data_IF_681206109027
#
_entry.id   IF_681206109027
#
_cell.length_a   1.000
_cell.length_b   1.000
_cell.length_c   1.000
_cell.angle_alpha   90.00
_cell.angle_beta   90.00
_cell.angle_gamma   90.00
#
_symmetry.space_group_name_H-M   'P 1'
#
loop_
_entity.id
_entity.type
_entity.pdbx_description
1 polymer ?
#
# COMPACT_ATOMS: atom_id res chain seq x y z
N UNK A 1 -17.91 -26.24 7.90
CA UNK A 1 -17.95 -26.81 6.27
C UNK A 1 -16.90 -26.23 5.50
N UNK A 2 -16.21 -26.76 4.92
CA UNK A 2 -15.40 -26.21 3.69
C UNK A 2 -15.79 -25.23 2.81
N UNK A 3 -15.94 -23.94 2.81
CA UNK A 3 -16.52 -23.66 1.25
C UNK A 3 -15.34 -22.94 0.01
N UNK A 4 -14.22 -22.72 0.50
CA UNK A 4 -12.86 -23.04 -0.78
C UNK A 4 -11.88 -24.23 -0.27
N UNK A 5 -11.77 -24.86 -1.08
CA UNK A 5 -10.24 -25.86 -1.17
C UNK A 5 -9.40 -25.60 -2.31
N UNK A 6 -7.88 -25.43 -2.23
CA UNK A 6 -7.26 -25.58 -3.35
C UNK A 6 -5.91 -26.70 -2.78
N UNK A 7 -6.31 -27.78 -3.54
CA UNK A 7 -5.42 -28.89 -3.82
C UNK A 7 -4.42 -29.33 -4.74
N UNK A 8 -3.22 -28.98 -4.26
CA UNK A 8 -1.91 -29.24 -4.89
C UNK A 8 -1.71 -28.31 -6.49
N UNK A 9 -2.56 -27.03 -6.18
CA UNK A 9 -2.78 -25.95 -7.43
C UNK A 9 -1.44 -25.37 -7.77
N UNK A 10 -0.93 -25.71 -9.33
CA UNK A 10 -0.13 -24.80 -10.04
C UNK A 10 -0.72 -24.00 -11.54
N UNK A 11 -0.16 -22.80 -11.27
CA UNK A 11 -0.62 -22.47 -12.58
C UNK A 11 0.98 -21.44 -13.30
N UNK A 12 0.90 -21.42 -14.54
CA UNK A 12 1.58 -20.89 -15.10
C UNK A 12 1.23 -20.02 -16.09
N UNK A 13 1.72 -18.64 -16.60
CA UNK A 13 1.50 -17.98 -17.82
C UNK A 13 1.97 -18.69 -18.95
N UNK A 14 1.26 -18.15 -20.47
CA UNK A 14 1.51 -18.58 -21.54
C UNK A 14 3.20 -18.71 -21.97
N UNK A 15 3.25 -17.30 -21.67
CA UNK A 15 4.58 -16.58 -21.81
C UNK A 15 5.83 -16.33 -21.11
N UNK A 16 5.35 -17.55 -19.76
CA UNK A 16 6.25 -17.80 -18.81
C UNK A 16 7.05 -18.94 -18.97
N UNK A 17 7.89 -18.95 -18.44
CA UNK A 17 9.26 -20.66 -18.51
C UNK A 17 8.97 -20.98 -16.82
N UNK A 18 7.98 -19.87 -15.87
CA UNK A 18 8.28 -20.05 -14.24
C UNK A 18 6.66 -20.27 -13.82
N UNK A 19 6.81 -21.10 -12.90
CA UNK A 19 5.62 -21.15 -12.20
C UNK A 19 5.77 -19.88 -11.76
N UNK A 20 4.37 -19.11 -11.83
CA UNK A 20 3.75 -18.02 -10.98
C UNK A 20 2.52 -18.55 -9.50
N UNK A 21 1.95 -19.95 -9.73
CA UNK A 21 1.95 -20.72 -8.61
C UNK A 21 1.78 -22.32 -8.56
N UNK A 22 2.58 -22.68 -7.50
CA UNK A 22 3.17 -24.12 -7.44
C UNK A 22 2.66 -24.77 -6.26
N UNK A 23 2.06 -26.27 -6.03
CA UNK A 23 1.96 -27.02 -5.26
C UNK A 23 1.11 -26.03 -4.05
N UNK A 24 0.04 -25.01 -3.94
CA UNK A 24 -0.71 -24.60 -3.56
C UNK A 24 -1.61 -25.15 -2.48
N UNK A 25 -1.89 -25.57 -1.51
CA UNK A 25 -2.55 -26.81 -0.65
C UNK A 25 -3.31 -25.61 0.26
N UNK A 26 -4.62 -25.67 0.60
CA UNK A 26 -4.89 -24.89 1.79
C UNK A 26 -6.49 -25.00 1.61
N UNK A 27 -6.93 -25.02 2.57
CA UNK A 27 -8.83 -25.26 2.79
C UNK A 27 -9.49 -23.63 3.64
N UNK A 28 -10.49 -23.51 3.62
CA UNK A 28 -10.90 -22.01 4.20
C UNK A 28 -13.02 -22.86 4.86
N UNK A 29 -13.09 -22.37 5.96
CA UNK A 29 -14.17 -22.87 6.09
C UNK A 29 -15.26 -21.78 6.44
N UNK A 30 -16.33 -22.11 6.01
CA UNK A 30 -17.25 -20.79 5.70
C UNK A 30 -17.10 -19.85 6.93
N UNK A 31 -17.43 -18.35 6.78
CA UNK A 31 -17.31 -17.91 7.86
C UNK A 31 -15.77 -16.82 8.33
N UNK A 32 -14.72 -17.84 7.79
CA UNK A 32 -13.04 -17.57 8.37
C UNK A 32 -13.24 -16.47 7.47
N UNK A 33 -11.87 -15.80 8.56
CA UNK A 33 -11.22 -14.48 7.40
C UNK A 33 -9.51 -15.25 7.35
N UNK A 34 -8.97 -14.58 6.16
CA UNK A 34 -7.64 -15.39 5.75
C UNK A 34 -7.07 -14.22 5.60
N UNK A 35 -5.62 -14.07 5.88
CA UNK A 35 -4.55 -13.00 5.74
C UNK A 35 -4.16 -13.67 4.68
N UNK A 36 -3.91 -13.64 3.65
CA UNK A 36 -2.61 -13.95 2.59
C UNK A 36 -1.66 -12.82 2.20
N UNK A 37 -0.47 -13.16 2.73
CA UNK A 37 1.07 -12.66 2.70
C UNK A 37 2.10 -12.84 2.25
N UNK A 38 2.76 -12.05 1.98
CA UNK A 38 4.21 -12.87 0.77
C UNK A 38 4.92 -11.63 0.05
N UNK A 39 5.96 -12.22 -0.09
CA UNK A 39 6.32 -10.48 -1.02
C UNK A 39 5.69 -10.25 -2.09
N UNK A 40 6.49 -9.18 -2.83
CA UNK A 40 5.81 -8.82 -4.18
C UNK A 40 6.64 -9.81 -5.22
N UNK A 41 5.80 -10.12 -5.95
CA UNK A 41 5.90 -11.11 -7.05
C UNK A 41 5.45 -12.98 -5.97
N UNK A 42 5.44 -12.99 -5.12
CA UNK A 42 5.05 -14.12 -4.75
C UNK A 42 4.03 -14.72 -5.03
N UNK A 43 2.93 -14.27 -5.96
CA UNK A 43 1.98 -14.72 -6.42
C UNK A 43 0.81 -14.68 -6.12
N UNK A 44 0.24 -13.60 -4.70
CA UNK A 44 -1.02 -13.67 -4.48
C UNK A 44 -2.47 -13.41 -5.38
N UNK A 45 -1.57 -12.13 -5.68
CA UNK A 45 -2.60 -11.15 -6.92
C UNK A 45 -3.70 -12.56 -8.13
N UNK A 46 -1.86 -13.38 -8.36
CA UNK A 46 -2.72 -14.84 -8.96
C UNK A 46 -3.61 -15.62 -8.21
N UNK A 47 -2.88 -15.76 -7.42
CA UNK A 47 -3.71 -16.83 -7.06
C UNK A 47 -5.37 -16.57 -6.34
N UNK A 48 -5.87 -15.06 -5.75
CA UNK A 48 -6.73 -14.67 -5.69
C UNK A 48 -7.82 -14.42 -7.35
N UNK A 49 -7.04 -14.00 -8.44
CA UNK A 49 -7.61 -14.40 -9.71
C UNK A 49 -8.09 -15.51 -10.27
N UNK A 50 -7.13 -16.51 -9.55
CA UNK A 50 -7.48 -18.10 -9.86
C UNK A 50 -8.65 -18.62 -9.17
N UNK A 51 -9.03 -18.02 -8.00
CA UNK A 51 -10.08 -18.47 -7.12
C UNK A 51 -11.65 -17.69 -7.77
N UNK A 52 -11.00 -16.85 -9.07
CA UNK A 52 -13.02 -16.12 -9.34
C UNK A 52 -12.48 -16.52 -11.17
N UNK A 53 -13.42 -17.32 -10.99
CA UNK A 53 -13.41 -17.69 -13.01
C UNK A 53 -13.35 -16.48 -13.86
N UNK A 54 -13.70 -15.71 -13.96
CA UNK A 54 -14.15 -14.59 -14.96
C UNK A 54 -12.78 -13.75 -15.03
N UNK A 55 -11.97 -13.82 -13.65
CA UNK A 55 -10.67 -13.01 -13.70
C UNK A 55 -9.29 -13.70 -13.60
N UNK A 56 -9.52 -15.04 -14.01
CA UNK A 56 -8.43 -16.13 -14.31
C UNK A 56 -7.57 -15.59 -15.31
N UNK A 57 -6.32 -15.54 -15.04
CA UNK A 57 -5.40 -14.77 -15.82
C UNK A 57 -5.24 -16.36 -17.05
N UNK A 58 -4.68 -15.86 -18.36
CA UNK A 58 -4.62 -16.84 -19.19
C UNK A 58 -3.37 -18.00 -19.54
N UNK A 59 -3.26 -19.14 -19.32
CA UNK A 59 -2.12 -20.18 -18.57
C UNK A 59 -2.49 -21.35 -18.78
N UNK A 60 -1.56 -22.34 -17.86
CA UNK A 60 -1.69 -23.86 -18.04
C UNK A 60 -2.09 -24.10 -16.36
N UNK A 61 -3.59 -24.09 -16.01
CA UNK A 61 -3.79 -24.62 -14.75
C UNK A 61 -3.79 -26.13 -14.21
N UNK A 62 -3.14 -26.32 -13.10
CA UNK A 62 -3.26 -28.09 -12.94
C UNK A 62 -3.23 -27.46 -11.28
N UNK A 63 -4.09 -29.15 -10.24
CA UNK A 63 -4.35 -29.33 -9.57
C UNK A 63 -5.89 -28.98 -9.20
N UNK A 64 -6.62 -28.87 -8.13
CA UNK A 64 -7.87 -28.60 -8.00
C UNK A 64 -8.31 -27.71 -6.81
N UNK A 65 -9.34 -27.06 -7.17
CA UNK A 65 -9.85 -25.59 -6.83
C UNK A 65 -11.08 -26.21 -6.55
N UNK A 66 -11.79 -26.32 -5.46
CA UNK A 66 -13.17 -26.53 -4.69
C UNK A 66 -13.81 -25.31 -4.44
N UNK A 67 -14.92 -24.96 -4.44
CA UNK A 67 -15.69 -24.03 -3.91
C UNK A 67 -17.24 -23.99 -3.79
N UNK A 68 -17.62 -23.93 -2.55
CA UNK A 68 -19.23 -24.30 -2.09
C UNK A 68 -19.33 -25.93 -2.46
N UNK A 69 -18.32 -26.53 -2.39
CA UNK A 69 -18.66 -28.03 -2.77
C UNK A 69 -18.86 -28.56 -3.94
N UNK A 70 -18.47 -27.48 -4.91
CA UNK A 70 -18.40 -27.72 -5.96
C UNK A 70 -17.02 -27.60 -6.96
N UNK A 71 -16.28 -28.32 -7.29
CA UNK A 71 -14.88 -28.00 -8.56
C UNK A 71 -15.35 -26.68 -9.52
N UNK A 72 -14.36 -25.95 -9.91
CA UNK A 72 -14.34 -24.33 -9.89
C UNK A 72 -14.70 -24.92 -11.55
N UNK A 73 -14.07 -25.59 -12.36
CA UNK A 73 -14.96 -25.62 -13.99
C UNK A 73 -16.39 -26.24 -13.81
N UNK A 74 -16.77 -26.24 -12.79
CA UNK A 74 -18.30 -26.44 -12.75
C UNK A 74 -19.35 -25.49 -12.46
N UNK A 75 -18.57 -24.26 -11.87
CA UNK A 75 -19.26 -23.33 -11.35
C UNK A 75 -19.62 -22.50 -12.71
N UNK A 76 -21.18 -22.21 -13.05
CA UNK A 76 -21.21 -21.31 -14.31
C UNK A 76 -20.93 -19.76 -14.59
N UNK A 77 -20.65 -18.94 -15.07
CA UNK A 77 -20.10 -17.51 -15.21
C UNK A 77 -20.58 -16.73 -13.93
N UNK A 78 -22.21 -17.45 -14.34
CA UNK A 78 -22.99 -16.24 -13.11
C UNK A 78 -22.62 -16.74 -11.52
N UNK A 79 -22.52 -17.96 -11.72
CA UNK A 79 -22.84 -18.11 -10.08
C UNK A 79 -21.68 -17.60 -9.36
N UNK A 80 -20.23 -17.75 -10.11
CA UNK A 80 -19.38 -17.47 -9.67
C UNK A 80 -19.24 -16.05 -10.09
N UNK A 81 -19.58 -15.32 -10.04
CA UNK A 81 -20.07 -13.98 -10.19
C UNK A 81 -20.69 -13.46 -8.91
N UNK A 82 -22.27 -13.78 -8.83
CA UNK A 82 -22.88 -13.58 -7.97
C UNK A 82 -22.38 -14.39 -6.28
N UNK A 83 -21.88 -15.32 -6.28
CA UNK A 83 -21.27 -16.06 -5.21
C UNK A 83 -19.97 -15.15 -4.70
N UNK A 84 -18.92 -14.69 -5.72
CA UNK A 84 -17.70 -14.90 -5.58
C UNK A 84 -17.23 -13.13 -5.91
N UNK A 85 -17.18 -12.61 -4.77
CA UNK A 85 -17.67 -11.20 -4.67
C UNK A 85 -15.44 -10.67 -4.89
N UNK A 86 -15.16 -9.94 -5.46
CA UNK A 86 -13.40 -9.19 -5.97
C UNK A 86 -13.60 -8.07 -5.82
N UNK A 87 -12.73 -7.68 -5.20
CA UNK A 87 -11.90 -6.15 -5.06
C UNK A 87 -10.80 -6.25 -5.28
N UNK A 88 -10.79 -5.05 -6.43
CA UNK A 88 -9.35 -4.76 -7.21
C UNK A 88 -8.05 -4.07 -5.89
N UNK A 89 -7.13 -3.97 -6.43
CA UNK A 89 -6.19 -3.05 -5.65
C UNK A 89 -6.49 -1.15 -6.08
N UNK A 90 -6.14 -1.20 -7.43
CA UNK A 90 -7.00 -0.09 -8.20
C UNK A 90 -8.33 0.66 -8.34
N UNK A 91 -8.91 1.17 -7.08
CA UNK A 91 -10.86 1.04 -7.47
C UNK A 91 -10.71 2.41 -9.07
N UNK A 92 -10.19 2.58 -9.38
CA UNK A 92 -10.50 3.48 -10.92
C UNK A 92 -10.62 2.26 -11.74
N UNK A 93 -10.13 1.00 -11.47
CA UNK A 93 -9.77 0.11 -13.14
C UNK A 93 -11.47 -1.05 -12.70
N UNK A 94 -12.15 -1.02 -11.05
CA UNK A 94 -13.21 -1.51 -11.08
C UNK A 94 -14.58 -1.06 -11.51
N UNK A 95 -14.27 0.69 -11.45
CA UNK A 95 -15.57 1.55 -11.65
C UNK A 95 -15.96 1.62 -12.74
N UNK A 96 -17.10 1.30 -12.94
CA UNK A 96 -17.65 1.33 -13.93
C UNK A 96 -19.02 2.58 -15.14
N UNK A 97 -19.43 3.23 -13.68
CA UNK A 97 -20.67 4.11 -13.51
C UNK A 97 -19.91 5.55 -13.62
N UNK A 98 -20.74 6.47 -13.43
CA UNK A 98 -20.34 7.77 -13.25
C UNK A 98 -20.43 8.42 -11.86
N UNK A 99 -21.57 7.70 -11.58
CA UNK A 99 -22.13 8.05 -10.33
C UNK A 99 -22.16 6.95 -9.30
N UNK A 100 -21.92 7.33 -8.23
CA UNK A 100 -22.11 6.21 -6.58
C UNK A 100 -23.83 5.57 -7.20
N UNK A 101 -24.41 5.87 -6.85
CA UNK A 101 -26.07 5.29 -6.65
C UNK A 101 -26.17 4.33 -8.05
N UNK A 102 -25.33 3.98 -9.21
CA UNK A 102 -25.47 3.43 -10.34
C UNK A 102 -24.63 2.72 -10.40
N UNK A 103 -23.04 3.05 -9.90
CA UNK A 103 -22.04 1.62 -9.33
C UNK A 103 -22.75 1.16 -8.36
N UNK A 104 -23.52 1.44 -7.43
CA UNK A 104 -24.26 0.55 -6.26
C UNK A 104 -24.96 -0.38 -7.24
N UNK A 105 -25.91 -0.03 -7.82
CA UNK A 105 -26.75 -0.70 -8.57
C UNK A 105 -26.22 -1.98 -9.68
N UNK A 106 -25.50 -1.92 -10.51
CA UNK A 106 -24.95 -1.98 -11.56
C UNK A 106 -24.67 -3.69 -11.75
N UNK A 107 -24.37 -4.00 -10.70
CA UNK A 107 -23.85 -5.47 -10.14
C UNK A 107 -25.59 -6.56 -10.36
N UNK A 108 -26.51 -5.61 -9.08
CA UNK A 108 -27.88 -6.14 -9.01
C UNK A 108 -28.88 -6.02 -10.31
N UNK A 109 -28.46 -4.68 -11.17
CA UNK A 109 -29.22 -4.46 -12.51
C UNK A 109 -28.48 -5.76 -13.50
N UNK A 110 -27.30 -6.03 -13.75
CA UNK A 110 -26.40 -7.60 -14.46
C UNK A 110 -26.95 -8.39 -13.91
N UNK A 111 -27.74 -9.06 -12.47
CA UNK A 111 -28.21 -10.25 -12.48
C UNK A 111 -29.74 -10.16 -12.96
N UNK A 112 -30.36 -8.81 -12.99
CA UNK A 112 -31.95 -9.02 -13.67
C UNK A 112 -32.48 -8.83 -12.07
N UNK A 113 -32.28 -8.32 -11.02
CA UNK A 113 -33.05 -8.45 -9.85
C UNK A 113 -34.03 -6.92 -9.91
N UNK A 114 -34.98 -6.79 -9.56
CA UNK A 114 -35.98 -6.08 -9.88
C UNK A 114 -35.81 -5.14 -9.14
N UNK A 115 -36.39 -3.69 -9.80
CA UNK A 115 -35.95 -2.04 -9.41
C UNK A 115 -35.63 -2.22 -7.64
N UNK A 116 -37.81 -2.37 -7.11
CA UNK A 116 -37.64 -1.99 -5.98
C UNK A 116 -36.93 -3.01 -4.96
N UNK A 117 -36.06 -4.16 -5.31
CA UNK A 117 -34.88 -5.19 -4.56
C UNK A 117 -33.83 -4.14 -4.66
N UNK A 118 -33.16 -3.95 -5.92
CA UNK A 118 -31.78 -3.27 -5.60
C UNK A 118 -32.24 -1.69 -4.97
N UNK A 119 -33.02 -1.00 -5.15
CA UNK A 119 -33.25 0.16 -4.07
C UNK A 119 -32.81 -0.26 -2.61
N UNK A 120 -33.87 -1.46 -1.93
CA UNK A 120 -33.60 -1.91 -0.69
C UNK A 120 -32.18 -1.89 -0.23
N UNK A 121 -32.02 -3.31 -0.96
CA UNK A 121 -30.24 -3.68 -0.96
C UNK A 121 -29.37 -2.66 -0.57
N UNK A 122 -29.36 -2.11 -1.84
CA UNK A 122 -28.28 -0.64 -2.14
C UNK A 122 -28.74 0.55 -0.84
N UNK A 123 -29.77 0.82 -0.64
CA UNK A 123 -29.76 1.54 0.27
C UNK A 123 -29.62 0.89 2.12
N UNK A 124 -29.37 -0.46 2.00
CA UNK A 124 -28.93 -1.04 3.45
C UNK A 124 -27.66 -1.06 3.29
N UNK A 125 -26.50 -1.21 2.15
CA UNK A 125 -25.61 -1.33 2.33
C UNK A 125 -24.97 -0.15 2.29
N UNK A 126 -25.47 1.26 1.70
CA UNK A 126 -25.17 2.43 1.77
C UNK A 126 -24.78 2.82 3.20
N UNK A 127 -26.04 2.43 4.16
CA UNK A 127 -26.34 2.92 5.26
C UNK A 127 -25.56 2.11 6.39
N UNK A 128 -25.31 0.34 5.88
CA UNK A 128 -24.01 0.29 6.84
C UNK A 128 -22.79 0.23 6.20
N UNK A 129 -22.49 1.23 5.16
CA UNK A 129 -21.00 1.40 5.07
C UNK A 129 -20.69 2.83 5.25
N UNK A 130 -22.08 3.90 5.84
CA UNK A 130 -22.27 4.91 6.13
C UNK A 130 -21.70 5.78 4.53
N UNK A 131 -21.86 5.63 3.67
CA UNK A 131 -21.69 6.38 2.22
C UNK A 131 -23.07 6.94 1.81
N UNK A 132 -23.93 7.00 2.55
CA UNK A 132 -25.51 7.49 2.16
C UNK A 132 -24.54 9.24 1.86
N UNK A 133 -24.33 9.58 2.20
CA UNK A 133 -23.87 11.29 1.89
C UNK A 133 -23.29 11.24 -0.10
N UNK A 134 -22.90 10.19 -0.33
CA UNK A 134 -22.03 9.58 -1.33
C UNK A 134 -23.26 9.26 -2.80
N UNK A 135 -24.32 9.46 -2.29
CA UNK A 135 -25.20 8.83 -3.06
C UNK A 135 -25.56 8.91 -4.31
N UNK A 136 -25.28 10.82 -4.50
CA UNK A 136 -25.58 11.17 -5.59
C UNK A 136 -24.51 11.83 -6.34
N UNK A 137 -23.52 11.64 -5.89
CA UNK A 137 -21.97 12.70 -6.08
C UNK A 137 -21.54 11.85 -7.17
N UNK A 138 -20.37 12.11 -8.08
CA UNK A 138 -19.98 11.68 -8.97
C UNK A 138 -18.49 10.71 -8.76
N UNK A 139 -18.17 9.64 -8.99
CA UNK A 139 -17.07 9.05 -8.57
C UNK A 139 -16.11 9.82 -8.54
N UNK A 140 -15.90 10.40 -9.70
CA UNK A 140 -14.62 11.44 -10.36
C UNK A 140 -14.09 11.88 -9.15
N UNK A 141 -15.09 12.59 -8.30
CA UNK A 141 -15.08 13.92 -7.21
C UNK A 141 -14.44 13.05 -5.91
N UNK A 142 -14.56 11.97 -6.08
CA UNK A 142 -14.35 11.29 -4.58
C UNK A 142 -12.84 10.78 -4.22
N UNK A 143 -12.81 11.22 -2.84
CA UNK A 143 -11.33 10.59 -2.51
C UNK A 143 -11.15 8.87 -3.37
N UNK A 144 -9.85 8.79 -3.03
CA UNK A 144 -9.30 7.21 -3.13
C UNK A 144 -9.70 6.42 -2.35
N UNK A 145 -10.13 6.75 -0.72
CA UNK A 145 -10.83 5.98 0.28
C UNK A 145 -12.08 5.75 0.05
N UNK A 146 -13.16 6.90 -0.42
CA UNK A 146 -14.21 6.55 -0.82
C UNK A 146 -14.38 6.10 -2.12
N UNK A 147 -13.68 5.84 -2.81
CA UNK A 147 -13.83 5.19 -4.51
C UNK A 147 -13.58 3.49 -3.90
N UNK A 148 -12.83 3.37 -3.23
CA UNK A 148 -12.39 1.73 -2.58
C UNK A 148 -13.54 1.63 -1.43
N UNK A 149 -14.35 2.45 -1.05
CA UNK A 149 -15.51 2.24 0.06
C UNK A 149 -16.90 1.73 -0.65
N UNK A 150 -17.06 2.87 -2.17
CA UNK A 150 -18.08 2.69 -3.05
C UNK A 150 -17.93 1.00 -3.82
N UNK A 151 -16.74 1.22 -4.07
CA UNK A 151 -16.09 -0.56 -5.08
C UNK A 151 -16.54 -1.69 -3.99
N UNK A 152 -16.37 -1.55 -2.35
CA UNK A 152 -16.68 -2.71 -2.08
C UNK A 152 -17.93 -2.66 -1.38
N UNK A 153 -18.70 -1.73 -1.60
CA UNK A 153 -20.13 -1.75 -1.23
C UNK A 153 -20.96 -2.32 -2.41
N UNK A 154 -20.49 -1.80 -3.64
CA UNK A 154 -21.17 -2.25 -4.87
C UNK A 154 -21.07 -3.92 -5.41
N UNK A 155 -19.78 -4.77 -5.04
CA UNK A 155 -19.50 -5.99 -4.27
C UNK A 155 -20.49 -6.40 -3.70
N UNK A 156 -20.75 -6.22 -2.35
CA UNK A 156 -21.12 -6.52 -1.31
C UNK A 156 -22.66 -6.70 -1.41
N UNK A 157 -23.20 -5.62 -2.39
CA UNK A 157 -24.94 -5.52 -2.71
C UNK A 157 -25.19 -6.68 -3.25
N UNK A 158 -24.35 -7.18 -3.90
CA UNK A 158 -24.86 -8.64 -4.51
C UNK A 158 -25.14 -9.89 -3.72
N UNK A 159 -24.28 -9.19 -2.37
CA UNK A 159 -24.58 -10.59 -1.23
C UNK A 159 -23.85 -11.93 -1.52
N UNK A 160 -22.30 -11.46 -1.76
CA UNK A 160 -21.08 -12.96 -1.77
C UNK A 160 -21.00 -13.13 -0.58
N UNK A 161 -21.26 -15.07 -0.88
CA UNK A 161 -20.65 -15.71 0.13
C UNK A 161 -18.99 -16.14 0.28
N UNK A 162 -18.15 -15.43 -0.45
CA UNK A 162 -16.73 -15.34 -0.67
C UNK A 162 -16.52 -13.98 -0.78
N UNK A 163 -15.60 -13.12 -0.16
CA UNK A 163 -15.05 -12.04 -0.75
C UNK A 163 -13.52 -11.70 -0.66
N UNK A 164 -13.07 -11.86 -2.10
CA UNK A 164 -11.53 -11.75 -2.26
C UNK A 164 -11.15 -10.30 -2.31
N UNK A 165 -9.80 -10.00 -1.74
CA UNK A 165 -9.40 -8.46 -1.91
C UNK A 165 -7.87 -8.48 -1.74
N UNK A 166 -7.62 -7.75 -3.44
CA UNK A 166 -5.79 -8.00 -3.55
C UNK A 166 -5.96 -6.29 -3.68
N UNK A 167 -4.69 -6.45 -2.52
CA UNK A 167 -4.19 -5.37 -1.86
C UNK A 167 -5.11 -3.93 -1.79
N UNK A 168 -6.42 -4.28 -0.93
CA UNK A 168 -7.41 -2.92 -0.70
C UNK A 168 -7.11 -1.61 -0.15
N UNK A 169 -6.05 -1.22 0.86
CA UNK A 169 -5.57 -0.58 1.61
C UNK A 169 -4.29 0.06 0.72
N UNK A 170 -3.64 -0.58 -0.13
CA UNK A 170 -2.44 0.29 -0.59
C UNK A 170 -2.33 1.54 -1.31
N UNK A 171 -3.40 2.09 -1.57
CA UNK A 171 -4.00 2.93 -2.25
C UNK A 171 -4.12 4.40 -1.08
N UNK A 172 -4.42 3.46 0.10
CA UNK A 172 -5.75 4.04 1.56
C UNK A 172 -4.58 5.11 2.42
N UNK A 173 -4.64 6.08 3.11
CA UNK A 173 -4.00 6.40 3.83
C UNK A 173 -4.11 5.80 5.52
N UNK A 174 -3.52 5.65 6.34
CA UNK A 174 -3.92 5.20 7.69
C UNK A 174 -5.22 5.04 8.27
N UNK A 175 -6.07 6.15 8.02
CA UNK A 175 -7.21 6.31 9.04
C UNK A 175 -8.44 5.74 8.07
N UNK A 176 -8.02 6.22 6.41
CA UNK A 176 -9.02 4.94 5.42
C UNK A 176 -9.09 3.64 5.58
N UNK A 177 -7.18 3.16 5.94
CA UNK A 177 -7.13 1.74 5.89
C UNK A 177 -7.99 1.39 6.74
N UNK A 178 -8.08 1.68 8.08
CA UNK A 178 -8.39 1.62 9.29
C UNK A 178 -10.44 1.46 9.36
N UNK A 179 -10.28 2.21 8.60
CA UNK A 179 -12.01 2.11 8.53
C UNK A 179 -12.20 1.58 7.39
N UNK A 180 -11.91 0.91 6.25
CA UNK A 180 -11.92 -0.03 5.43
C UNK A 180 -11.97 -1.45 6.11
N UNK A 181 -10.65 -1.95 7.26
CA UNK A 181 -10.60 -3.01 7.88
C UNK A 181 -11.51 -3.23 8.75
N UNK A 182 -11.63 -2.28 9.57
CA UNK A 182 -13.15 -2.07 10.34
C UNK A 182 -14.14 -2.66 9.94
N UNK A 183 -14.61 -2.01 8.64
CA UNK A 183 -16.14 -2.64 7.95
C UNK A 183 -15.77 -4.18 7.29
N UNK A 184 -14.75 -4.35 7.15
CA UNK A 184 -14.16 -5.86 6.60
C UNK A 184 -14.05 -6.51 8.05
N UNK A 185 -14.51 -6.92 9.57
CA UNK A 185 -14.62 -7.07 10.23
C UNK A 185 -15.92 -7.27 10.63
N UNK A 186 -16.63 -6.11 10.54
CA UNK A 186 -18.16 -5.75 10.89
C UNK A 186 -18.92 -7.35 9.42
N UNK A 187 -18.68 -6.91 8.46
CA UNK A 187 -19.21 -8.12 7.40
C UNK A 187 -19.04 -9.43 7.86
N UNK A 188 -17.62 -9.94 7.85
CA UNK A 188 -17.45 -10.97 8.52
C UNK A 188 -17.78 -11.42 9.78
N UNK A 189 -18.18 -10.58 10.74
CA UNK A 189 -18.51 -11.26 11.87
C UNK A 189 -19.97 -11.11 12.53
N UNK A 190 -21.12 -10.23 11.57
CA UNK A 190 -22.45 -10.03 11.71
C UNK A 190 -23.13 -10.48 10.24
N UNK A 191 -22.13 -10.72 9.02
CA UNK A 191 -22.68 -11.12 8.22
C UNK A 191 -22.30 -12.46 7.78
N UNK A 192 -21.56 -12.85 8.49
CA UNK A 192 -20.87 -14.23 8.11
C UNK A 192 -20.10 -14.19 7.04
N UNK A 193 -19.55 -13.28 6.07
CA UNK A 193 -18.89 -13.27 4.62
C UNK A 193 -17.63 -13.90 5.33
N UNK A 194 -17.18 -15.12 4.24
CA UNK A 194 -15.49 -15.49 4.04
C UNK A 194 -14.82 -14.62 3.17
N UNK A 195 -13.79 -14.20 4.14
CA UNK A 195 -12.86 -12.71 3.79
C UNK A 195 -11.63 -13.86 3.28
N UNK A 196 -11.04 -13.71 2.24
CA UNK A 196 -9.19 -13.67 1.64
C UNK A 196 -8.77 -12.52 1.12
N UNK A 197 -8.04 -11.98 1.76
CA UNK A 197 -7.65 -11.09 2.05
C UNK A 197 -5.81 -10.77 1.31
N UNK A 198 -5.53 -10.23 0.63
CA UNK A 198 -3.87 -9.80 0.48
C UNK A 198 -3.51 -8.45 0.92
N UNK A 199 -2.38 -8.78 1.33
CA UNK A 199 -1.76 -7.26 2.62
C UNK A 199 -0.89 -7.67 2.39
N UNK A 200 0.56 -6.67 2.17
CA UNK A 200 1.59 -6.28 2.89
C UNK A 200 2.08 -6.40 3.42
N UNK A 201 1.38 -5.71 4.75
CA UNK A 201 1.38 -4.59 5.72
C UNK A 201 0.46 -5.74 6.99
N UNK A 202 1.26 -6.56 7.37
CA UNK A 202 0.63 -7.25 8.33
C UNK A 202 -0.24 -6.27 9.81
N UNK A 203 0.26 -5.34 10.01
CA UNK A 203 0.20 -4.53 11.50
C UNK A 203 -1.21 -5.12 11.65
N UNK A 204 -2.60 -4.30 10.84
CA UNK A 204 -3.54 -4.25 10.95
C UNK A 204 -4.33 -5.34 11.04
N UNK A 205 -3.96 -6.26 10.15
CA UNK A 205 -4.83 -7.61 10.26
C UNK A 205 -3.81 -8.83 10.98
N UNK A 206 -2.94 -8.96 11.34
CA UNK A 206 -2.59 -10.27 11.65
C UNK A 206 -3.73 -10.94 12.91
N UNK A 207 -4.26 -9.92 13.69
CA UNK A 207 -4.46 -10.62 14.91
C UNK A 207 -6.14 -10.84 14.35
N UNK A 208 -6.78 -9.90 13.87
CA UNK A 208 -7.53 -9.62 12.89
C UNK A 208 -8.84 -11.01 12.18
N UNK A 209 -7.54 -12.45 11.67
CA UNK A 209 -7.56 -13.14 11.39
C UNK A 209 -7.75 -14.07 11.76
N UNK A 210 -8.39 -15.29 11.37
CA UNK A 210 -8.87 -17.02 12.13
C UNK A 210 -7.22 -17.09 11.14
N UNK A 211 -6.99 -16.98 9.89
CA UNK A 211 -5.44 -17.87 9.36
C UNK A 211 -4.49 -16.88 8.53
N UNK A 212 -3.47 -16.98 8.70
CA UNK A 212 -2.77 -16.51 7.37
C UNK A 212 -1.71 -17.39 6.60
N UNK A 213 -2.06 -17.62 5.63
CA UNK A 213 -1.31 -18.12 4.47
C UNK A 213 -0.12 -17.33 4.18
N UNK A 214 1.04 -17.77 4.11
CA UNK A 214 2.35 -17.26 3.28
C UNK A 214 2.76 -17.94 2.75
N UNK A 215 3.06 -17.33 1.33
CA UNK A 215 2.88 -17.42 0.24
C UNK A 215 4.47 -16.98 -0.36
N UNK A 216 5.27 -17.59 -0.68
CA UNK A 216 6.51 -17.50 -1.32
C UNK A 216 7.01 -18.15 -2.11
N UNK A 217 7.66 -17.69 -3.43
CA UNK A 217 7.92 -18.18 -4.89
C UNK A 217 6.48 -18.67 -4.86
N UNK A 218 5.35 -18.20 -5.33
CA UNK A 218 3.95 -19.86 -5.73
C UNK A 218 4.04 -20.78 -5.06
N UNK A 219 4.45 -20.68 -3.58
CA UNK A 219 4.17 -22.06 -2.87
C UNK A 219 3.59 -21.56 -1.22
N UNK A 220 2.37 -22.45 -1.16
CA UNK A 220 2.20 -22.16 0.31
C UNK A 220 3.32 -23.08 0.99
N UNK A 221 4.08 -21.78 1.92
CA UNK A 221 5.23 -21.95 2.82
C UNK A 221 4.40 -22.10 4.15
N UNK A 222 3.59 -21.96 4.30
CA UNK A 222 2.90 -22.14 5.81
C UNK A 222 1.16 -21.33 6.18
N UNK A 223 0.58 -22.39 6.40
CA UNK A 223 -0.94 -21.76 6.61
C UNK A 223 -1.21 -22.88 8.01
N UNK A 224 -1.90 -21.28 8.90
CA UNK A 224 -1.97 -21.74 10.27
C UNK A 224 -2.56 -20.36 10.86
N UNK A 225 -3.11 -20.62 12.38
CA UNK A 225 -3.31 -19.36 13.39
C UNK A 225 -2.31 -18.12 12.99
N UNK A 226 -2.94 -16.83 13.62
CA UNK A 226 -1.62 -15.57 13.72
C UNK A 226 -0.20 -16.24 14.77
N UNK A 227 -0.76 -17.27 15.84
CA UNK A 227 -0.13 -17.32 16.53
C UNK A 227 1.24 -17.95 16.45
N UNK A 228 0.94 -19.35 15.69
CA UNK A 228 1.43 -20.12 14.89
C UNK A 228 2.16 -19.57 13.89
N UNK A 229 1.79 -18.82 13.04
CA UNK A 229 2.51 -18.08 12.01
C UNK A 229 3.49 -17.01 12.19
N UNK A 230 3.62 -16.58 13.42
CA UNK A 230 4.54 -15.54 14.43
C UNK A 230 5.59 -16.30 14.66
N UNK A 231 5.33 -17.41 15.46
CA UNK A 231 6.46 -18.64 15.49
C UNK A 231 7.19 -19.17 13.91
N UNK A 232 6.49 -19.81 13.03
CA UNK A 232 6.99 -20.05 12.01
C UNK A 232 7.51 -18.79 11.44
N UNK A 233 7.38 -17.71 11.63
CA UNK A 233 8.27 -16.46 10.58
C UNK A 233 9.70 -16.06 11.30
N UNK A 234 9.56 -16.38 13.12
CA UNK A 234 10.39 -15.70 13.76
C UNK A 234 11.67 -17.14 12.95
N UNK A 235 10.82 -18.11 13.51
CA UNK A 235 12.42 -20.03 12.88
C UNK A 235 12.73 -19.60 11.88
N UNK A 236 12.23 -18.96 10.57
CA UNK A 236 12.74 -18.53 9.89
C UNK A 236 13.34 -17.47 8.88
N UNK A 237 13.39 -16.78 10.10
CA UNK A 237 13.85 -15.27 10.00
C UNK A 237 12.88 -14.56 8.89
N UNK A 238 12.03 -14.29 8.59
CA UNK A 238 10.93 -13.53 8.04
C UNK A 238 10.04 -12.71 9.05
N UNK A 239 10.96 -12.01 10.18
CA UNK A 239 10.46 -11.31 11.08
C UNK A 239 10.59 -9.79 10.25
N UNK A 240 10.17 -9.41 9.05
CA UNK A 240 9.46 -8.77 8.26
C UNK A 240 8.15 -8.84 7.72
N UNK A 241 7.43 -9.68 8.12
CA UNK A 241 5.86 -10.18 7.86
C UNK A 241 5.47 -10.44 9.38
N UNK A 242 6.34 -10.07 10.36
CA UNK A 242 5.55 -9.74 11.69
C UNK A 242 4.78 -8.10 11.67
N UNK A 243 4.17 -8.35 12.99
CA UNK A 243 3.83 -7.14 13.72
C UNK A 243 4.68 -6.37 14.50
N UNK A 244 4.67 -5.13 14.70
CA UNK A 244 5.77 -5.00 15.33
C UNK A 244 5.88 -5.21 16.76
N UNK A 245 4.58 -5.65 17.57
CA UNK A 245 4.94 -5.90 18.82
C UNK A 245 5.39 -7.20 18.88
N UNK A 246 5.43 -8.11 18.10
CA UNK A 246 6.03 -9.59 17.99
C UNK A 246 7.12 -9.06 17.46
N UNK A 247 7.65 -8.77 16.82
CA UNK A 247 9.27 -8.45 16.37
C UNK A 247 9.65 -8.06 18.01
N UNK A 248 9.27 -6.70 18.36
CA UNK A 248 9.48 -6.72 20.11
C UNK A 248 10.13 -7.84 20.88
N UNK A 249 9.36 -8.85 20.62
CA UNK A 249 9.43 -9.83 22.00
C UNK A 249 9.59 -11.03 20.71
N UNK A 250 10.17 -10.85 19.74
CA UNK A 250 11.21 -12.34 19.12
C UNK A 250 12.25 -12.45 19.54
N UNK A 251 12.76 -12.30 20.26
CA UNK A 251 14.06 -12.39 20.99
C UNK A 251 14.01 -12.60 22.96
N UNK A 252 12.85 -12.54 22.70
CA UNK A 252 12.69 -11.75 24.25
C UNK A 252 11.75 -13.63 25.10
N UNK A 253 10.89 -14.19 23.83
CA UNK A 253 10.04 -15.06 24.22
C UNK A 253 9.39 -15.79 23.16
N UNK A 254 9.29 -17.27 23.65
CA UNK A 254 8.51 -18.10 22.64
C UNK A 254 7.34 -17.78 22.43
N UNK A 255 6.55 -17.51 23.08
CA UNK A 255 4.90 -17.27 22.71
C UNK A 255 5.14 -16.07 22.88
N UNK A 256 4.52 -15.68 21.31
CA UNK A 256 4.85 -14.29 20.84
C UNK A 256 3.47 -13.64 20.89
N UNK A 257 3.73 -12.24 21.34
CA UNK A 257 2.13 -11.64 21.30
C UNK A 257 1.97 -10.84 19.96
N UNK A 258 1.18 -10.64 19.76
CA UNK A 258 0.75 -10.43 18.33
C UNK A 258 0.13 -9.32 18.02
N UNK A 259 -0.80 -8.95 19.27
CA UNK A 259 -0.95 -7.10 19.39
C UNK A 259 -0.45 -6.52 20.87
N UNK A 260 -1.23 -5.26 20.80
CA UNK A 260 -0.16 -4.57 22.31
C UNK A 260 -0.61 -4.80 22.96
N UNK A 261 -2.16 -5.10 23.45
CA UNK A 261 -2.55 -5.97 24.87
C UNK A 261 -1.57 -6.73 25.18
N UNK A 262 -1.64 -7.96 24.23
CA UNK A 262 -1.38 -9.10 24.59
C UNK A 262 0.13 -8.62 25.06
N UNK A 263 1.53 -8.15 24.42
CA UNK A 263 2.67 -7.16 24.81
C UNK A 263 2.69 -6.67 25.60
N UNK A 264 1.85 -5.63 26.12
CA UNK A 264 1.34 -5.61 28.20
C UNK A 264 1.35 -6.55 28.63
N UNK A 265 0.61 -7.36 28.82
CA UNK A 265 0.51 -8.39 29.65
C UNK A 265 1.69 -8.86 30.03
N UNK A 266 2.37 -9.25 29.04
CA UNK A 266 3.31 -9.98 29.50
C UNK A 266 4.64 -9.09 29.58
N UNK A 267 4.71 -8.11 29.30
CA UNK A 267 5.60 -6.92 30.12
C UNK A 267 5.35 -6.88 31.45
N UNK A 268 4.40 -6.76 31.73
CA UNK A 268 3.82 -6.97 33.37
C UNK A 268 4.37 -8.15 34.31
N UNK A 269 4.12 -9.29 33.12
CA UNK A 269 4.84 -10.98 33.72
C UNK A 269 6.21 -11.03 33.92
N UNK A 270 6.73 -10.12 33.00
CA UNK A 270 8.22 -9.76 32.94
C UNK A 270 8.90 -9.05 34.19
N UNK A 271 7.86 -8.08 35.11
CA UNK A 271 8.35 -7.13 35.56
C UNK A 271 8.71 -6.04 35.24
N UNK A 272 9.13 -5.99 33.78
CA UNK A 272 9.52 -4.36 33.06
C UNK A 272 8.26 -3.34 32.88
N UNK A 273 7.81 -2.64 34.23
CA UNK A 273 6.33 -2.14 34.10
C UNK A 273 6.94 -0.74 34.06
N UNK A 274 8.10 -0.14 34.13
CA UNK A 274 8.94 0.93 34.25
C UNK A 274 10.19 0.87 33.11
N UNK A 275 9.43 1.13 32.10
CA UNK A 275 10.58 2.25 31.12
C UNK A 275 10.67 3.34 31.42
N UNK A 276 11.90 3.75 31.80
CA UNK A 276 12.11 4.99 31.61
C UNK A 276 11.83 5.86 30.70
N UNK A 277 10.73 6.65 30.73
CA UNK A 277 10.63 7.75 29.82
C UNK A 277 12.31 8.15 29.69
N UNK A 278 12.54 7.89 28.56
CA UNK A 278 13.56 8.92 28.15
C UNK A 278 13.05 10.14 27.72
N UNK A 279 13.49 11.23 28.38
CA UNK A 279 13.18 12.66 28.00
C UNK A 279 13.33 12.70 27.10
N UNK A 280 12.84 12.88 25.92
CA UNK A 280 12.97 13.38 24.85
C UNK A 280 13.29 14.84 24.94
N UNK A 281 14.79 15.22 25.37
CA UNK A 281 15.06 16.32 25.74
C UNK A 281 15.09 17.05 24.52
N UNK A 282 14.40 17.93 23.86
CA UNK A 282 14.39 18.44 22.76
C UNK A 282 15.61 19.42 23.25
N UNK A 283 16.77 19.42 22.93
CA UNK A 283 17.65 19.89 23.07
C UNK A 283 17.89 20.91 21.48
N UNK A 284 17.69 22.59 22.44
CA UNK A 284 16.86 23.49 21.42
C UNK A 284 18.62 23.46 20.26
N UNK A 285 18.79 22.82 19.79
CA UNK A 285 19.84 23.19 18.79
C UNK A 285 20.04 24.17 18.09
N UNK A 286 21.21 25.29 18.15
CA UNK A 286 21.24 26.35 18.02
C UNK A 286 21.52 26.51 16.65
N UNK A 287 21.29 25.39 15.48
CA UNK A 287 21.77 25.65 14.67
C UNK A 287 20.73 26.41 13.57
N UNK A 288 21.17 26.91 12.79
CA UNK A 288 20.32 27.86 11.70
C UNK A 288 19.51 26.60 10.79
N UNK A 289 18.31 27.42 10.42
CA UNK A 289 17.47 26.92 9.44
C UNK A 289 17.99 26.14 8.33
N UNK A 290 17.81 25.38 8.04
CA UNK A 290 17.66 24.73 6.56
C UNK A 290 16.87 24.89 5.17
N UNK A 291 15.97 24.77 6.14
CA UNK A 291 14.28 25.19 5.44
C UNK A 291 13.82 25.78 6.48
N UNK A 292 13.11 27.25 6.09
CA UNK A 292 11.70 27.53 6.88
C UNK A 292 10.72 28.09 5.58
N UNK A 293 9.55 27.51 5.84
CA UNK A 293 8.93 28.19 5.46
C UNK A 293 7.62 29.06 6.76
N UNK A 294 7.04 30.16 5.91
CA UNK A 294 6.37 31.52 6.86
C UNK A 294 5.08 31.67 6.30
N UNK A 295 3.88 31.13 6.90
CA UNK A 295 2.93 31.43 6.84
C UNK A 295 2.08 31.32 5.25
N UNK A 296 2.24 30.17 4.63
CA UNK A 296 1.75 29.37 3.81
C UNK A 296 0.60 29.25 3.26
N UNK A 297 0.84 29.73 2.20
CA UNK A 297 -0.99 29.92 1.60
C UNK A 297 -0.99 29.51 0.59
N UNK A 298 -1.80 28.79 -0.08
CA UNK A 298 -1.94 28.35 -1.58
C UNK A 298 -3.05 27.08 -2.12
N UNK A 299 -3.57 27.52 -3.35
CA UNK A 299 -4.81 27.02 -3.85
C UNK A 299 -4.22 27.12 -4.95
N UNK A 300 -4.91 25.93 -6.45
CA UNK A 300 -4.56 25.52 -7.67
C UNK A 300 -5.05 26.46 -8.24
N UNK A 301 -6.04 26.91 -8.09
CA UNK A 301 -7.44 27.96 -8.90
C UNK A 301 -7.66 29.37 -7.89
N UNK A 302 -7.98 30.40 -8.50
CA UNK A 302 -8.39 31.46 -7.75
C UNK A 302 -9.77 31.54 -6.78
N UNK A 303 -10.62 30.51 -7.59
CA UNK A 303 -11.87 29.95 -6.36
C UNK A 303 -11.94 28.83 -6.03
N UNK A 304 -10.55 27.86 -6.22
CA UNK A 304 -11.23 26.85 -5.26
C UNK A 304 -10.56 26.46 -4.06
N UNK A 305 -10.73 25.98 -2.69
CA UNK A 305 -10.13 25.99 -1.37
C UNK A 305 -8.74 26.34 -1.15
N UNK A 306 -8.62 26.97 -0.01
CA UNK A 306 -7.16 26.77 0.46
C UNK A 306 -6.64 25.67 0.71
N UNK A 307 -5.77 24.95 0.30
CA UNK A 307 -5.03 23.64 0.21
C UNK A 307 -4.10 23.95 1.55
N UNK A 308 -3.14 24.86 1.62
CA UNK A 308 -1.83 24.76 2.39
C UNK A 308 -3.11 26.70 2.90
N UNK A 309 -3.01 26.61 4.46
CA UNK A 309 -3.90 27.58 5.21
C UNK A 309 -2.75 28.14 6.27
N UNK A 310 -1.76 29.08 5.90
CA UNK A 310 -0.90 29.58 7.06
C UNK A 310 0.45 28.81 7.49
N UNK A 311 0.54 27.84 6.47
CA UNK A 311 1.61 26.88 7.14
C UNK A 311 2.96 27.16 7.48
N UNK A 312 3.38 26.96 8.65
CA UNK A 312 4.81 26.90 9.24
C UNK A 312 5.62 26.38 9.70
N UNK A 313 6.61 25.78 9.27
CA UNK A 313 7.73 25.03 8.99
C UNK A 313 9.29 25.40 9.15
N UNK A 314 9.89 25.11 10.17
CA UNK A 314 11.69 25.39 10.55
C UNK A 314 11.59 23.77 10.42
N UNK A 315 12.62 23.66 9.91
CA UNK A 315 13.71 22.12 10.11
C UNK A 315 15.22 23.07 10.03
N UNK A 316 15.80 22.11 10.66
CA UNK A 316 17.63 22.63 10.99
C UNK A 316 18.49 21.48 10.37
N UNK A 317 19.34 22.02 10.19
CA UNK A 317 20.40 21.43 9.21
C UNK A 317 20.83 19.80 10.29
N UNK A 318 20.75 18.94 9.24
CA UNK A 318 21.40 17.01 9.47
C UNK A 318 19.44 16.61 10.53
N UNK A 319 18.71 17.61 10.28
CA UNK A 319 17.39 17.18 10.69
C UNK A 319 16.60 16.30 9.74
N UNK A 320 16.21 14.96 10.13
CA UNK A 320 15.10 14.16 9.63
C UNK A 320 13.57 14.59 10.21
N UNK A 321 12.86 14.50 9.15
CA UNK A 321 11.47 15.79 9.29
C UNK A 321 10.65 14.69 8.61
N UNK A 322 9.63 13.97 9.48
CA UNK A 322 8.48 13.21 8.50
C UNK A 322 7.08 14.25 8.64
N UNK A 323 6.86 14.43 7.18
CA UNK A 323 5.38 14.92 7.22
C UNK A 323 4.33 14.03 7.46
N UNK A 324 3.25 14.22 8.07
CA UNK A 324 2.15 12.99 7.97
C UNK A 324 0.91 13.99 7.92
N UNK A 325 -0.34 13.09 7.47
CA UNK A 325 -1.51 13.46 7.70
C UNK A 325 -2.29 12.90 6.93
N UNK A 326 -3.91 13.01 6.74
CA UNK A 326 -4.53 12.09 5.67
C UNK A 326 -4.12 12.39 4.05
N UNK A 327 -4.71 11.84 3.52
CA UNK A 327 -4.67 11.97 1.83
C UNK A 327 -5.45 13.35 1.70
N UNK A 328 -5.09 13.84 0.61
CA UNK A 328 -5.69 15.51 0.14
C UNK A 328 -5.24 16.40 1.78
N UNK A 329 -4.25 15.87 2.48
CA UNK A 329 -4.11 17.32 3.14
C UNK A 329 -3.18 18.06 2.61
N UNK A 330 -2.60 17.88 1.93
CA UNK A 330 -1.67 19.14 1.03
C UNK A 330 -0.14 18.77 1.58
N UNK A 331 -0.01 17.40 2.01
CA UNK A 331 1.64 17.06 2.03
C UNK A 331 2.19 17.47 0.48
N UNK A 332 1.86 16.84 -0.74
CA UNK A 332 2.88 17.11 -1.46
C UNK A 332 2.29 18.33 -2.38
N UNK A 333 1.10 18.99 -2.17
CA UNK A 333 1.01 20.32 -2.34
C UNK A 333 2.66 21.45 -1.61
N UNK A 334 2.67 21.53 -0.40
CA UNK A 334 3.60 21.47 0.40
C UNK A 334 5.21 21.20 -0.17
N UNK A 335 5.00 20.01 -0.42
CA UNK A 335 6.62 19.69 -1.15
C UNK A 335 6.76 20.45 -1.99
N UNK A 336 5.71 20.47 -3.08
CA UNK A 336 5.74 21.61 -4.34
C UNK A 336 6.06 22.70 -4.29
N UNK A 337 5.78 23.38 -2.90
CA UNK A 337 5.79 25.04 -2.99
C UNK A 337 7.03 25.13 -2.35
N UNK A 338 7.85 24.22 -2.01
CA UNK A 338 9.17 23.80 -0.94
C UNK A 338 10.10 23.76 -2.34
N UNK A 339 9.61 23.27 -3.21
CA UNK A 339 10.48 22.87 -4.23
C UNK A 339 10.71 24.21 -5.31
N UNK A 340 9.37 25.00 -5.16
CA UNK A 340 9.66 25.79 -6.24
C UNK A 340 8.61 25.42 -7.45
N UNK A 341 8.12 24.53 -7.56
CA UNK A 341 7.48 24.03 -8.99
C UNK A 341 5.87 24.74 -8.84
N UNK A 342 5.26 24.90 -7.34
CA UNK A 342 3.91 25.53 -7.03
C UNK A 342 4.18 26.82 -6.29
N UNK A 343 3.84 28.17 -6.88
CA UNK A 343 4.00 29.53 -6.07
C UNK A 343 2.73 29.62 -4.86
N UNK A 344 3.19 29.80 -3.85
CA UNK A 344 2.42 30.19 -2.68
C UNK A 344 1.83 31.99 -2.96
N UNK A 345 0.51 32.26 -2.63
CA UNK A 345 -0.16 33.16 -2.78
C UNK A 345 0.32 34.33 -1.70
N UNK A 346 0.35 33.51 -0.78
CA UNK A 346 0.76 34.13 0.07
C UNK A 346 2.32 33.69 1.36
N UNK A 347 2.95 34.18 2.22
CA UNK A 347 4.19 33.50 2.87
C UNK A 347 5.25 33.03 2.01
N UNK A 348 6.40 33.09 2.54
CA UNK A 348 7.93 32.65 1.97
C UNK A 348 8.31 31.54 2.45
N UNK A 349 9.00 31.18 1.76
CA UNK A 349 10.25 30.13 1.67
C UNK A 349 11.63 30.48 1.59
N UNK A 350 12.56 29.87 2.47
CA UNK A 350 13.93 30.25 2.50
C UNK A 350 14.79 29.08 2.49
N UNK A 351 15.92 28.68 2.09
CA UNK A 351 16.73 28.01 2.13
C UNK A 351 17.66 28.14 3.10
N UNK A 352 18.42 27.62 3.75
CA UNK A 352 20.11 28.14 4.68
C UNK A 352 19.86 30.03 4.91
N UNK A 353 18.60 30.42 4.92
CA UNK A 353 18.56 31.69 5.04
C UNK A 353 18.63 32.87 3.03
N UNK A 354 18.52 32.07 2.65
CA UNK A 354 18.23 32.66 1.23
C UNK A 354 16.44 32.44 1.15
N UNK A 355 15.61 33.11 0.41
CA UNK A 355 14.84 33.05 0.08
C UNK A 355 14.45 32.33 -1.28
N UNK A 356 13.70 31.01 -1.51
CA UNK A 356 13.12 30.78 -2.35
C UNK A 356 13.52 31.40 -3.84
N UNK A 357 12.88 32.62 -3.99
CA UNK A 357 12.64 33.34 -5.49
C UNK A 357 14.35 33.67 -5.61
N UNK A 358 15.24 33.86 -4.67
CA UNK A 358 16.67 34.16 -5.58
C UNK A 358 17.50 33.00 -5.87
N UNK A 359 16.89 31.99 -6.12
CA UNK A 359 17.20 30.89 -6.80
C UNK A 359 16.98 30.80 -8.47
N UNK A 360 17.65 31.12 -9.46
CA UNK A 360 16.80 31.37 -10.43
C UNK A 360 17.92 30.81 -11.24
N UNK A 361 17.12 30.51 -13.08
CA UNK A 361 18.00 29.31 -14.04
C UNK A 361 17.95 28.03 -13.26
N UNK A 362 17.19 26.99 -12.83
CA UNK A 362 17.15 26.29 -11.94
C UNK A 362 18.21 25.78 -11.10
N UNK A 363 19.20 26.60 -10.18
CA UNK A 363 20.24 26.50 -9.29
C UNK A 363 20.24 26.27 -8.44
N UNK A 364 18.43 26.35 -7.71
CA UNK A 364 17.72 25.57 -6.94
C UNK A 364 17.83 23.92 -6.80
N UNK A 365 17.64 23.54 -7.71
CA UNK A 365 17.52 21.74 -7.70
C UNK A 365 19.22 21.63 -8.05
N UNK A 366 20.59 22.79 -8.62
CA UNK A 366 21.46 21.88 -9.04
C UNK A 366 22.79 22.75 -7.27
N UNK A 367 22.13 23.24 -6.58
CA UNK A 367 22.58 23.45 -5.74
C UNK A 367 22.22 23.08 -4.41
N UNK A 368 20.85 22.95 -4.02
CA UNK A 368 20.81 23.27 -2.71
C UNK A 368 19.42 21.93 -2.69
N UNK A 369 18.88 21.30 -3.64
CA UNK A 369 17.60 20.50 -3.35
C UNK A 369 17.62 19.14 -4.16
N UNK A 370 17.15 18.14 -3.61
CA UNK A 370 16.45 17.31 -4.58
C UNK A 370 15.34 16.62 -4.02
N UNK A 371 14.23 16.46 -5.48
CA UNK A 371 12.96 15.72 -5.33
C UNK A 371 12.67 14.83 -5.77
N UNK A 372 12.18 13.59 -5.21
CA UNK A 372 11.79 12.40 -5.36
C UNK A 372 10.04 12.64 -5.39
N UNK A 373 9.85 12.90 -6.77
CA UNK A 373 8.12 12.76 -6.48
C UNK A 373 7.47 11.34 -6.39
N UNK A 374 6.23 11.39 -6.40
CA UNK A 374 5.61 10.14 -5.82
C UNK A 374 5.47 9.20 -7.39
N UNK A 375 5.26 9.52 -8.48
CA UNK A 375 6.24 9.08 -9.39
C UNK A 375 7.46 8.90 -10.09
N UNK A 376 8.61 8.22 -9.91
CA UNK A 376 9.46 7.83 -10.55
C UNK A 376 10.32 8.34 -11.74
N UNK A 377 9.56 7.33 -12.63
CA UNK A 377 9.40 7.32 -13.47
C UNK A 377 9.69 8.47 -14.41
N UNK A 378 8.87 9.75 -13.92
CA UNK A 378 8.36 11.03 -14.70
C UNK A 378 10.18 11.46 -14.18
N UNK A 379 10.99 11.68 -13.56
CA UNK A 379 12.61 11.93 -13.35
C UNK A 379 13.65 11.86 -14.34
N UNK A 380 12.84 10.76 -15.33
CA UNK A 380 13.83 10.24 -16.00
C UNK A 380 13.52 10.67 -18.08
N UNK A 381 14.19 11.22 -18.67
CA UNK A 381 14.07 11.37 -19.71
C UNK A 381 14.95 10.82 -21.09
N UNK A 382 15.77 9.83 -20.65
CA UNK A 382 16.71 8.92 -21.64
C UNK A 382 16.33 7.76 -21.75
N UNK A 383 16.93 6.83 -22.85
CA UNK A 383 16.25 5.51 -23.49
C UNK A 383 16.71 4.92 -22.56
N UNK A 384 18.10 4.63 -21.69
CA UNK A 384 18.72 4.09 -20.48
C UNK A 384 18.86 4.62 -19.06
N UNK A 385 18.56 3.82 -18.42
CA UNK A 385 19.22 4.36 -16.74
C UNK A 385 20.31 4.90 -16.88
N UNK A 386 21.26 4.10 -17.41
CA UNK A 386 22.99 4.91 -17.20
C UNK A 386 22.93 6.45 -17.98
N UNK A 387 22.11 6.20 -18.83
CA UNK A 387 22.63 8.22 -19.90
C UNK A 387 22.29 8.90 -19.03
N UNK A 388 20.52 8.85 -17.90
CA UNK A 388 20.11 9.26 -17.28
C UNK A 388 21.30 9.36 -15.76
N UNK A 389 21.59 8.44 -15.16
CA UNK A 389 22.30 8.69 -13.99
C UNK A 389 24.09 9.52 -14.54
N UNK A 390 24.45 9.60 -15.48
CA UNK A 390 25.31 9.81 -16.08
C UNK A 390 24.96 11.81 -16.39
N UNK A 391 24.02 12.24 -16.67
CA UNK A 391 23.25 13.43 -16.38
C UNK A 391 23.90 13.90 -15.17
N UNK A 392 24.12 13.20 -13.81
CA UNK A 392 24.22 13.73 -12.35
C UNK A 392 25.44 13.37 -11.26
N UNK A 393 25.91 12.45 -12.53
CA UNK A 393 27.39 12.06 -11.99
C UNK A 393 28.45 11.70 -13.19
N UNK A 394 29.69 11.76 -12.47
CA UNK A 394 30.69 10.70 -13.34
C UNK A 394 30.43 9.44 -13.50
N UNK A 395 31.24 8.89 -14.57
CA UNK A 395 31.01 7.07 -14.84
C UNK A 395 31.38 6.28 -13.56
N UNK A 396 32.54 6.97 -12.65
CA UNK A 396 32.97 5.90 -11.18
C UNK A 396 32.06 5.91 -10.39
N UNK A 397 31.33 7.22 -10.42
CA UNK A 397 30.77 7.89 -9.16
C UNK A 397 28.98 7.40 -9.37
N UNK A 398 28.95 7.06 -10.53
CA UNK A 398 27.75 6.30 -11.15
C UNK A 398 27.55 4.64 -11.11
N UNK A 399 28.46 4.00 -10.86
CA UNK A 399 28.96 2.64 -11.21
C UNK A 399 29.10 2.40 -9.48
N UNK A 400 29.97 3.21 -8.55
CA UNK A 400 29.79 2.86 -7.08
C UNK A 400 28.33 3.52 -6.50
N UNK A 401 27.70 4.26 -6.70
CA UNK A 401 25.91 4.10 -6.55
C UNK A 401 25.34 3.28 -6.91
N UNK A 402 25.65 2.75 -7.98
CA UNK A 402 24.70 1.67 -8.53
C UNK A 402 24.52 0.27 -8.36
N UNK A 403 26.24 0.12 -7.81
CA UNK A 403 26.55 -1.69 -6.93
C UNK A 403 25.78 -0.94 -5.70
N UNK A 404 26.42 -0.01 -5.09
CA UNK A 404 25.49 0.46 -3.31
C UNK A 404 23.78 -0.16 -3.47
N UNK A 405 23.18 0.12 -4.46
CA UNK A 405 21.71 0.54 -4.53
C UNK A 405 21.34 -1.00 -4.94
N UNK A 406 22.64 -1.63 -5.15
CA UNK A 406 21.96 -3.28 -5.93
C UNK A 406 21.66 -2.93 -7.32
N UNK A 407 21.71 -1.72 -8.15
CA UNK A 407 20.87 -1.82 -9.35
C UNK A 407 21.82 -1.82 -10.79
N UNK A 408 22.74 -2.33 -10.83
CA UNK A 408 23.88 -2.40 -11.34
C UNK A 408 23.55 -3.34 -13.21
N UNK A 409 22.52 -4.40 -12.73
CA UNK A 409 22.01 -5.04 -14.06
C UNK A 409 20.60 -4.16 -14.09
N UNK A 410 20.28 -2.73 -14.06
CA UNK A 410 19.01 -2.61 -14.82
C UNK A 410 19.95 -1.19 -15.60
N UNK A 411 20.89 -0.48 -15.24
CA UNK A 411 21.50 0.60 -16.39
C UNK A 411 21.33 0.23 -17.69
N UNK A 412 21.19 -1.07 -18.12
CA UNK A 412 20.46 -0.63 -20.02
C UNK A 412 19.62 -0.54 -19.90
N UNK A 413 18.59 -0.96 -18.94
CA UNK A 413 17.28 -0.90 -19.24
C UNK A 413 16.45 0.15 -19.74
N UNK A 414 15.37 0.52 -20.21
CA UNK A 414 14.58 1.65 -20.56
C UNK A 414 14.04 1.85 -19.38
N UNK A 415 13.81 2.90 -18.21
CA UNK A 415 13.27 3.25 -17.27
C UNK A 415 11.65 2.65 -17.27
N UNK A 416 10.82 2.96 -18.15
CA UNK A 416 9.51 2.74 -18.53
C UNK A 416 9.06 0.87 -18.54
N UNK A 417 10.82 0.16 -18.29
CA UNK A 417 10.67 -1.40 -18.72
C UNK A 417 10.53 -1.89 -16.75
N UNK A 418 11.01 -1.25 -16.08
CA UNK A 418 11.01 -1.21 -14.72
C UNK A 418 10.12 -1.28 -13.69
N UNK A 419 10.27 -2.30 -12.80
CA UNK A 419 8.61 -2.60 -11.91
C UNK A 419 8.92 -0.87 -11.10
N UNK A 420 8.18 -0.67 -10.16
CA UNK A 420 7.72 0.48 -9.37
C UNK A 420 9.35 0.04 -8.13
N UNK A 421 9.26 -0.58 -7.96
CA UNK A 421 10.23 -1.12 -6.69
C UNK A 421 11.63 -0.80 -7.53
N UNK A 422 12.30 -0.92 -8.49
CA UNK A 422 13.18 -1.12 -9.30
C UNK A 422 13.57 0.52 -9.78
N UNK A 423 12.56 1.43 -10.75
CA UNK A 423 12.78 2.84 -11.07
C UNK A 423 13.05 3.84 -10.03
N UNK A 424 11.82 3.16 -8.57
CA UNK A 424 12.37 3.97 -6.94
C UNK A 424 13.72 4.06 -7.08
N UNK A 425 14.32 2.86 -6.94
CA UNK A 425 15.84 2.78 -6.32
C UNK A 425 16.82 3.04 -7.47
N UNK A 426 16.48 3.41 -8.90
CA UNK A 426 16.70 4.04 -9.56
C UNK A 426 16.77 5.60 -9.52
N UNK A 427 15.73 5.67 -9.40
CA UNK A 427 15.37 7.64 -8.95
C UNK A 427 16.20 7.89 -7.60
N UNK A 428 16.28 7.17 -6.48
CA UNK A 428 17.06 7.39 -5.51
C UNK A 428 18.56 7.22 -5.93
N UNK A 429 19.02 6.52 -6.47
CA UNK A 429 20.54 6.89 -6.89
C UNK A 429 20.99 7.98 -7.90
N UNK A 430 19.37 8.49 -8.96
CA UNK A 430 19.82 9.78 -9.37
C UNK A 430 20.22 11.22 -8.32
N UNK A 431 19.32 10.60 -7.26
CA UNK A 431 19.07 12.21 -6.68
C UNK A 431 20.46 11.83 -5.32
N UNK A 432 21.20 10.83 -4.83
CA UNK A 432 22.33 10.80 -4.30
C UNK A 432 23.38 11.51 -5.33
N UNK A 433 23.52 11.15 -6.52
CA UNK A 433 24.54 11.47 -7.65
C UNK A 433 24.53 13.10 -7.47
N UNK A 434 23.69 13.63 -7.19
CA UNK A 434 23.83 15.37 -7.34
C UNK A 434 24.05 15.81 -6.30
N UNK A 435 24.52 15.34 -5.15
CA UNK A 435 24.81 15.34 -3.87
C UNK A 435 24.30 16.84 -3.42
N UNK A 436 22.81 16.73 -3.18
CA UNK A 436 22.11 17.76 -2.54
C UNK A 436 22.24 18.11 -1.27
N UNK A 437 22.34 19.49 -0.67
CA UNK A 437 21.96 19.98 1.23
C UNK A 437 20.97 19.27 1.43
N UNK A 438 19.58 19.20 0.95
CA UNK A 438 18.19 19.17 1.10
C UNK A 438 17.58 18.06 0.05
N UNK A 439 16.93 16.82 1.03
CA UNK A 439 16.65 16.04 0.07
C UNK A 439 15.33 16.16 0.24
N UNK A 440 14.28 16.05 -0.42
CA UNK A 440 12.77 15.94 -0.26
C UNK A 440 12.00 15.02 -1.02
N UNK A 441 11.32 13.84 -0.31
CA UNK A 441 10.86 12.45 -0.67
C UNK A 441 9.34 13.06 -0.51
N UNK A 442 8.77 12.16 -1.30
CA UNK A 442 7.43 12.14 -1.70
C UNK A 442 6.65 11.14 -2.05
N UNK A 443 6.15 10.26 -0.91
CA UNK A 443 5.82 9.11 -1.19
C UNK A 443 6.81 7.72 -1.70
N UNK A 444 8.32 7.89 -1.31
CA UNK A 444 9.65 7.10 -1.36
C UNK A 444 9.02 6.04 -1.13
N UNK A 445 8.53 5.17 -0.14
CA UNK A 445 8.40 3.93 -0.08
C UNK A 445 7.68 3.22 -0.42
N UNK A 446 6.54 3.68 -1.16
CA UNK A 446 5.18 3.34 -1.66
C UNK A 446 5.54 1.57 -2.29
N UNK A 447 6.38 1.76 -3.10
CA UNK A 447 6.66 0.63 -3.96
C UNK A 447 7.49 -0.15 -3.35
N UNK A 448 8.04 -0.33 -1.98
CA UNK A 448 9.16 -1.02 -1.68
C UNK A 448 8.57 -2.07 -0.84
N UNK A 449 9.25 -3.67 -1.14
CA UNK A 449 8.98 -4.58 0.42
C UNK A 449 9.75 -3.85 1.08
N UNK A 450 9.62 -4.93 1.91
CA UNK A 450 10.24 -4.99 3.26
C UNK A 450 11.55 -4.96 3.47
N UNK A 451 12.53 -5.66 2.47
CA UNK A 451 13.96 -5.74 2.59
C UNK A 451 14.24 -4.34 1.59
N UNK A 452 14.00 -3.49 0.97
CA UNK A 452 14.66 -2.67 0.53
C UNK A 452 14.50 -1.19 1.56
N UNK A 453 12.65 -1.53 2.40
CA UNK A 453 12.95 -0.15 3.32
C UNK A 453 14.33 0.05 4.12
N UNK A 454 14.43 -1.16 4.73
CA UNK A 454 15.89 -1.87 5.65
C UNK A 454 17.09 -0.84 5.24
N UNK A 455 16.95 -0.79 3.68
CA UNK A 455 18.15 -0.84 3.03
C UNK A 455 18.34 1.17 3.14
N UNK A 456 17.22 1.63 2.56
CA UNK A 456 16.99 3.00 2.96
C UNK A 456 17.40 3.54 4.63
N UNK A 457 16.71 3.25 5.44
CA UNK A 457 17.28 3.27 6.81
C UNK A 457 18.98 3.21 7.14
N UNK A 458 19.64 2.18 6.42
CA UNK A 458 21.14 2.23 6.58
C UNK A 458 21.96 3.20 5.81
N UNK A 459 21.35 3.34 4.80
CA UNK A 459 21.65 4.80 3.70
C UNK A 459 21.79 5.80 4.92
N UNK A 460 20.75 6.38 5.37
CA UNK A 460 21.02 7.59 6.32
C UNK A 460 21.43 7.97 7.25
N UNK A 461 21.90 7.02 7.97
CA UNK A 461 22.57 5.95 9.03
C UNK A 461 24.52 6.14 8.69
N UNK A 462 24.58 5.99 7.36
CA UNK A 462 26.11 6.16 7.30
C UNK A 462 26.50 7.33 6.43
#
# INVERSE_FOLDING_TARGET
MEILSCENVAFKYIESTDYAISDCTFSVKKGEKIMLCGASGSGKSTLLRLLKRELSPRGELSGNITLMGKDRSELSDRESAEKIGFVMQNPDSQTVCDKVSAELAFGLESFGVKSGEIQSRVGEMAAFFGIEPLYDRDISTLSGGQKQLVGLCSVMATDPDILLLDEPTAQLDPVAARELLGILDRLNKEMGVTIIIAEHDPEELFDSCDKILYLAKGKTEFFGTPALTAKYFVENALEGFLPETAKAFARLCDDLPINVRQGRAKLEKLGMTDIPKQAVTDTERAEPYALQCKNLWQRYEKDSPDILKGCDLGIRKGECYGLLGSNGGGKSTLLRVICGLCKPYMGAVSLFGKKQKAYKNGSLFREMLAFLPQEPVTMFVKESVREDLLQSGDKVTVENVSQRMGIEHLLDRHPWDLSGGEIQKCAFAKILLADPKIIILDECTRAWTVSPKRLLVIFFWT
#
